data_IF_580474619369
#
_entry.id   IF_580474619369
#
_cell.length_a   1.000
_cell.length_b   1.000
_cell.length_c   1.000
_cell.angle_alpha   90.00
_cell.angle_beta   90.00
_cell.angle_gamma   90.00
#
_symmetry.space_group_name_H-M   'P 1'
#
loop_
_entity.id
_entity.type
_entity.pdbx_description
1 polymer ?
#
# COMPACT_ATOMS: atom_id res chain seq x y z
N UNK A 1 -0.26 -10.74 -8.72
CA UNK A 1 -0.07 -10.83 -7.49
C UNK A 1 0.29 -10.07 -6.63
N UNK A 2 0.09 -9.28 -5.87
CA UNK A 2 0.44 -8.04 -5.43
C UNK A 2 0.79 -8.06 -4.36
N UNK A 3 2.03 -7.90 -3.80
CA UNK A 3 2.94 -8.76 -3.03
C UNK A 3 3.46 -7.35 -1.68
N UNK A 4 3.01 -7.59 -0.65
CA UNK A 4 3.70 -6.26 0.32
C UNK A 4 4.17 -6.61 1.20
N UNK A 5 5.05 -5.86 1.91
CA UNK A 5 6.83 -5.88 2.89
C UNK A 5 6.06 -5.00 3.20
N UNK A 6 6.51 -4.85 5.27
CA UNK A 6 6.85 -4.27 6.30
C UNK A 6 7.75 -2.54 5.51
N UNK A 7 7.20 -1.70 5.40
CA UNK A 7 7.80 -0.12 5.04
C UNK A 7 7.32 -0.08 3.80
N UNK A 8 6.85 -0.80 2.79
CA UNK A 8 5.81 -0.41 1.99
C UNK A 8 4.93 0.37 1.90
N UNK A 9 4.85 2.10 1.14
CA UNK A 9 4.22 2.88 1.01
C UNK A 9 2.64 2.48 0.12
N UNK A 10 1.32 2.36 0.82
CA UNK A 10 0.54 1.54 0.03
C UNK A 10 -0.64 2.79 -0.52
N UNK A 11 -1.14 2.78 -1.73
CA UNK A 11 -2.67 3.43 -1.34
C UNK A 11 -3.63 2.35 -0.97
N UNK A 12 -4.34 3.13 0.26
CA UNK A 12 -5.50 2.28 0.38
C UNK A 12 -7.30 2.90 0.26
N UNK A 13 -8.04 1.97 -0.32
CA UNK A 13 -9.37 2.90 -0.33
C UNK A 13 -9.78 2.68 0.94
N UNK A 14 -10.51 3.76 0.86
CA UNK A 14 -11.41 3.56 2.57
C UNK A 14 -12.41 2.76 2.96
N UNK A 15 -12.86 1.64 2.19
CA UNK A 15 -14.02 1.10 2.46
C UNK A 15 -13.37 -0.19 3.05
N UNK A 16 -14.83 -0.59 4.16
CA UNK A 16 -14.73 -1.60 4.93
C UNK A 16 -13.15 -1.67 5.78
N UNK A 17 -12.14 -0.88 6.51
CA UNK A 17 -11.26 -1.23 7.27
C UNK A 17 -11.73 -0.86 8.72
N UNK A 18 -10.51 -2.10 9.11
CA UNK A 18 -11.08 -2.10 10.93
C UNK A 18 -9.80 -1.82 11.74
N UNK A 19 -10.45 -0.77 12.37
CA UNK A 19 -9.25 0.25 13.31
C UNK A 19 -9.43 -0.29 14.37
N UNK A 20 -7.65 -0.81 14.88
CA UNK A 20 -7.58 -1.10 16.25
C UNK A 20 -6.15 -0.06 17.25
N UNK A 21 -6.57 0.02 18.31
CA UNK A 21 -5.39 0.31 19.27
C UNK A 21 -4.64 -0.53 19.91
N UNK A 22 -3.24 -0.38 19.54
CA UNK A 22 -1.89 -1.21 20.03
C UNK A 22 -1.25 -0.29 20.91
N UNK A 23 -0.93 -0.28 22.16
CA UNK A 23 -0.55 0.43 23.35
C UNK A 23 -0.67 1.70 22.98
N UNK A 24 -1.72 2.53 22.68
CA UNK A 24 -2.61 3.79 22.79
C UNK A 24 -2.04 4.37 21.02
N UNK A 25 -1.71 3.69 20.55
CA UNK A 25 -1.73 3.78 18.71
C UNK A 25 -2.76 3.54 18.06
N UNK A 26 -3.34 4.06 17.04
CA UNK A 26 -4.24 3.59 16.36
C UNK A 26 -3.56 3.15 14.94
N UNK A 27 -4.40 1.67 14.64
CA UNK A 27 -3.60 1.30 13.72
C UNK A 27 -4.74 0.85 12.49
N UNK A 28 -4.66 0.17 11.40
CA UNK A 28 -5.93 -0.03 10.34
C UNK A 28 -5.49 -1.51 9.92
N UNK A 29 -5.84 -2.23 10.08
CA UNK A 29 -6.07 -4.03 9.71
C UNK A 29 -6.77 -3.80 8.37
N UNK A 30 -6.33 -4.37 7.52
CA UNK A 30 -6.62 -4.71 6.19
C UNK A 30 -6.36 -5.88 5.00
N UNK A 31 -6.79 -6.53 4.32
CA UNK A 31 -6.28 -7.94 3.49
C UNK A 31 -5.26 -6.93 2.22
N UNK A 32 -4.37 -8.27 2.04
CA UNK A 32 -3.86 -7.59 1.26
C UNK A 32 -4.45 -7.01 -0.41
N UNK A 33 -5.96 -7.83 -0.83
CA UNK A 33 -6.46 -7.67 -1.61
C UNK A 33 -7.16 -6.53 -1.82
N UNK A 34 -7.14 -6.02 -0.46
CA UNK A 34 -7.86 -4.26 -0.62
C UNK A 34 -7.04 -3.29 -0.82
N UNK A 35 -5.73 -3.33 -1.26
CA UNK A 35 -4.79 -2.49 -1.45
C UNK A 35 -4.74 -2.30 -2.96
N UNK A 36 -5.13 -0.97 -3.45
CA UNK A 36 -5.18 -0.62 -4.16
C UNK A 36 -4.10 -0.48 -6.00
N UNK A 37 -3.18 -0.06 -5.13
CA UNK A 37 -1.64 0.32 -5.15
C UNK A 37 -0.12 0.19 -4.41
N UNK A 38 1.13 -0.39 -4.83
CA UNK A 38 2.02 -0.17 -3.98
C UNK A 38 3.07 1.00 -4.70
N UNK A 39 3.29 1.47 -3.77
CA UNK A 39 4.25 2.64 -4.52
C UNK A 39 5.48 2.09 -4.61
N UNK A 40 6.10 1.99 -6.21
CA UNK A 40 6.95 1.27 -6.15
C UNK A 40 8.67 2.66 -5.73
N UNK A 41 9.66 2.14 -5.56
CA UNK A 41 10.94 3.09 -6.05
C UNK A 41 11.09 3.72 -7.17
N UNK A 42 11.17 5.24 -7.05
CA UNK A 42 11.39 5.98 -8.70
C UNK A 42 12.33 5.40 -9.44
N UNK A 43 12.06 4.36 -10.52
CA UNK A 43 13.17 4.23 -11.12
C UNK A 43 14.01 5.36 -11.87
N UNK A 44 15.20 5.31 -11.57
CA UNK A 44 16.12 6.19 -11.93
C UNK A 44 16.30 6.48 -13.79
N UNK A 45 15.86 5.27 -14.28
CA UNK A 45 16.23 5.47 -15.68
C UNK A 45 15.06 5.86 -16.43
N UNK A 46 14.65 6.68 -17.42
CA UNK A 46 13.91 6.88 -18.12
C UNK A 46 13.35 5.95 -18.63
N UNK A 47 11.66 5.52 -18.69
CA UNK A 47 11.51 4.22 -19.97
C UNK A 47 10.84 5.35 -20.81
N UNK A 48 11.66 5.15 -22.06
CA UNK A 48 10.87 5.19 -23.29
C UNK A 48 9.87 4.32 -23.54
N UNK A 49 8.67 5.07 -23.38
CA UNK A 49 7.27 4.98 -24.00
C UNK A 49 6.95 5.12 -25.67
N UNK A 50 6.87 4.20 -26.39
CA UNK A 50 6.63 4.60 -27.84
C UNK A 50 5.57 3.83 -27.93
N UNK A 51 4.00 4.73 -28.23
CA UNK A 51 2.92 4.16 -28.60
C UNK A 51 3.45 3.96 -29.99
#
# INVERSE_FOLDING_TARGET
MRTVKAGDRVLLAPEDQYEVEIAGVGHLVMRERDLHAVASEATQHGTGLYL
#
